data_IF_802436561638
#
_entry.id   IF_802436561638
#
_cell.length_a   1.000
_cell.length_b   1.000
_cell.length_c   1.000
_cell.angle_alpha   90.00
_cell.angle_beta   90.00
_cell.angle_gamma   90.00
#
_symmetry.space_group_name_H-M   'P 1'
#
loop_
_entity.id
_entity.type
_entity.pdbx_description
1 polymer ?
#
# COMPACT_ATOMS: atom_id res chain seq x y z
N UNK A 1 -1.81 -7.71 7.69
CA UNK A 1 -1.35 -7.17 6.51
C UNK A 1 0.00 -6.04 6.51
N UNK A 2 -0.22 -5.11 7.36
CA UNK A 2 0.64 -3.49 7.34
C UNK A 2 1.93 -4.06 7.99
N UNK A 3 2.10 -5.05 9.27
CA UNK A 3 2.87 -5.32 10.00
C UNK A 3 3.61 -6.75 8.97
N UNK A 4 2.72 -7.63 8.10
CA UNK A 4 3.17 -8.52 8.00
C UNK A 4 4.29 -8.57 6.27
N UNK A 5 3.47 -7.06 5.54
CA UNK A 5 3.84 -6.85 4.62
C UNK A 5 5.95 -5.69 5.21
N UNK A 6 5.52 -5.64 6.00
CA UNK A 6 6.86 -4.54 6.74
C UNK A 6 8.07 -6.22 7.15
N UNK A 7 7.17 -7.04 7.49
CA UNK A 7 8.37 -8.27 8.40
C UNK A 7 9.01 -8.98 6.95
N UNK A 8 7.89 -8.99 5.81
CA UNK A 8 8.59 -9.79 4.41
C UNK A 8 9.42 -8.64 4.12
N UNK A 9 9.03 -7.58 3.82
CA UNK A 9 10.38 -6.38 3.38
C UNK A 9 11.36 -6.19 4.04
N UNK A 10 11.33 -6.89 5.64
CA UNK A 10 12.84 -6.77 6.24
C UNK A 10 13.57 -7.67 6.56
N UNK A 11 13.16 -9.28 5.95
CA UNK A 11 13.82 -10.11 5.89
C UNK A 11 14.54 -10.89 4.60
N UNK A 12 14.53 -9.87 3.08
CA UNK A 12 15.34 -10.57 2.33
C UNK A 12 15.25 -8.92 1.33
N UNK A 13 16.18 -9.23 0.45
CA UNK A 13 16.16 -8.35 -0.71
C UNK A 13 15.24 -8.58 -1.88
N UNK A 14 14.39 -7.30 -1.40
CA UNK A 14 12.69 -7.01 -2.00
C UNK A 14 13.09 -7.14 -3.53
N UNK A 15 12.47 -7.80 -4.24
CA UNK A 15 12.88 -7.30 -5.84
C UNK A 15 11.71 -6.91 -5.86
N UNK A 16 11.43 -5.73 -7.23
CA UNK A 16 10.58 -4.48 -7.33
C UNK A 16 9.64 -5.40 -7.74
N UNK A 17 9.38 -6.55 -8.40
CA UNK A 17 8.45 -7.65 -8.77
C UNK A 17 7.43 -8.34 -7.57
N UNK A 18 8.19 -8.14 -6.55
CA UNK A 18 7.41 -8.46 -5.40
C UNK A 18 7.07 -7.39 -4.55
N UNK A 19 7.50 -6.47 -4.78
CA UNK A 19 6.92 -4.84 -4.19
C UNK A 19 5.50 -4.35 -5.25
N UNK A 20 5.44 -4.65 -6.18
CA UNK A 20 4.01 -4.22 -6.97
C UNK A 20 2.74 -4.93 -6.54
N UNK A 21 3.11 -6.35 -6.64
CA UNK A 21 1.81 -7.08 -5.68
C UNK A 21 1.72 -6.82 -4.41
N UNK A 22 2.45 -6.17 -3.70
CA UNK A 22 2.43 -6.40 -1.92
C UNK A 22 1.71 -5.24 -1.69
N UNK A 23 1.87 -3.83 -2.83
CA UNK A 23 1.46 -2.89 -3.06
C UNK A 23 0.10 -2.59 -3.32
N UNK A 24 -0.37 -3.92 -4.58
CA UNK A 24 -1.61 -4.08 -5.06
C UNK A 24 -2.83 -4.59 -4.17
N UNK A 25 -2.43 -5.30 -2.82
CA UNK A 25 -2.76 -6.36 -1.84
C UNK A 25 -3.50 -5.23 -1.00
N UNK A 26 -2.37 -4.17 -0.91
CA UNK A 26 -2.48 -3.10 0.51
C UNK A 26 -3.51 -2.21 0.07
N UNK A 27 -3.49 -1.97 -1.52
CA UNK A 27 -5.01 -0.77 -1.88
C UNK A 27 -5.82 -1.35 -1.81
N UNK A 28 -6.12 -2.41 -2.42
CA UNK A 28 -7.34 -3.52 -2.12
C UNK A 28 -8.11 -3.39 -0.24
N UNK A 29 -7.19 -3.48 0.54
CA UNK A 29 -7.60 -3.49 1.58
C UNK A 29 -7.89 -2.09 2.26
N UNK A 30 -7.01 -1.35 1.73
CA UNK A 30 -8.23 0.22 1.86
C UNK A 30 -9.00 0.67 1.28
N UNK A 31 -9.22 0.15 0.12
CA UNK A 31 -10.35 0.62 -0.55
C UNK A 31 -11.61 -0.29 0.35
N UNK A 32 -11.29 -1.69 0.34
CA UNK A 32 -12.22 -2.26 1.25
C UNK A 32 -12.44 -1.30 2.65
N UNK A 33 -11.37 -0.89 3.58
CA UNK A 33 -11.81 -0.20 4.44
C UNK A 33 -12.73 1.69 4.35
N UNK A 34 -12.29 1.89 2.91
CA UNK A 34 -12.87 3.13 2.62
C UNK A 34 -14.38 3.09 2.23
N UNK A 35 -14.61 1.75 1.81
CA UNK A 35 -15.83 1.86 1.36
C UNK A 35 -16.88 1.24 2.42
N UNK A 36 -16.47 0.63 3.39
CA UNK A 36 -17.04 0.30 4.53
C UNK A 36 -17.73 1.80 5.66
N UNK A 37 -18.79 1.92 5.44
CA UNK A 37 -19.66 3.25 6.07
C UNK A 37 -19.65 3.42 7.72
N UNK A 38 -19.39 1.68 8.07
CA UNK A 38 -19.39 1.21 9.98
C UNK A 38 -18.06 1.74 10.78
N UNK A 39 -17.10 2.45 9.36
CA UNK A 39 -16.06 3.14 9.70
C UNK A 39 -16.20 4.47 10.36
N UNK A 40 -15.85 5.05 11.52
CA UNK A 40 -15.15 6.44 12.19
C UNK A 40 -14.96 7.34 10.86
N UNK A 41 -15.21 8.29 10.84
CA UNK A 41 -14.53 9.54 9.82
C UNK A 41 -13.16 9.53 10.05
N UNK A 42 -12.67 9.54 11.17
CA UNK A 42 -11.19 9.51 11.26
C UNK A 42 -10.36 8.50 10.80
N UNK A 43 -10.91 7.03 10.35
CA UNK A 43 -10.60 5.95 9.64
C UNK A 43 -10.57 6.57 8.54
N UNK A 44 -11.86 7.14 7.49
CA UNK A 44 -11.88 6.92 6.17
C UNK A 44 -10.53 8.08 5.96
N UNK A 45 -10.41 8.99 7.08
CA UNK A 45 -9.25 9.80 6.69
C UNK A 45 -7.70 9.18 6.92
N UNK A 46 -7.28 8.52 7.79
CA UNK A 46 -6.55 7.64 7.57
C UNK A 46 -6.26 6.73 6.20
N UNK A 47 -7.22 6.12 5.71
CA UNK A 47 -7.07 5.30 4.63
C UNK A 47 -7.10 6.48 3.56
N UNK A 48 -7.41 7.59 3.51
CA UNK A 48 -7.22 8.55 2.51
C UNK A 48 -5.83 9.10 2.29
N UNK A 49 -5.13 9.44 3.35
CA UNK A 49 -4.03 9.58 3.70
C UNK A 49 -2.93 8.52 3.13
N UNK A 50 -3.46 7.17 3.52
CA UNK A 50 -2.41 5.97 3.05
C UNK A 50 -2.37 5.75 1.88
N UNK A 51 -3.42 6.05 1.26
CA UNK A 51 -4.13 6.00 -0.44
C UNK A 51 -2.82 6.36 -1.29
N UNK A 52 -2.71 8.09 -0.81
CA UNK A 52 -1.87 8.79 -1.18
C UNK A 52 -0.43 8.91 -1.20
N UNK A 53 -0.17 8.16 0.11
CA UNK A 53 1.36 7.36 0.00
C UNK A 53 1.68 6.61 -0.86
N UNK A 54 0.66 5.67 -0.68
CA UNK A 54 0.53 4.21 -1.85
C UNK A 54 1.07 4.65 -3.08
N UNK A 55 0.00 5.66 -3.72
CA UNK A 55 0.24 6.49 -4.83
C UNK A 55 1.77 7.25 -5.45
N UNK A 56 2.22 7.47 -4.56
CA UNK A 56 3.20 8.33 -4.24
C UNK A 56 4.27 6.65 -4.75
N UNK A 57 3.96 5.58 -4.01
CA UNK A 57 5.56 4.77 -4.30
C UNK A 57 5.35 4.27 -5.77
N UNK A 58 3.92 3.97 -5.93
CA UNK A 58 3.81 3.39 -7.65
C UNK A 58 4.45 4.74 -8.23
N UNK A 59 4.21 6.05 -8.21
CA UNK A 59 4.79 6.96 -9.14
C UNK A 59 6.54 6.31 -8.86
N UNK A 60 7.32 6.34 -8.23
CA UNK A 60 8.34 5.69 -7.35
C UNK A 60 8.84 4.60 -8.21
N UNK A 61 7.90 3.88 -8.17
CA UNK A 61 8.12 2.00 -8.83
C UNK A 61 8.16 2.24 -10.64
N UNK A 62 7.56 2.99 -11.04
CA UNK A 62 6.73 3.22 -12.62
C UNK A 62 8.51 4.27 -12.82
N UNK A 63 8.84 4.90 -12.27
CA UNK A 63 10.35 5.71 -12.44
C UNK A 63 11.33 4.99 -12.57
N UNK A 64 11.34 3.56 -11.26
CA UNK A 64 12.34 2.82 -11.31
C UNK A 64 12.44 1.62 -12.52
N UNK A 65 11.10 1.24 -13.01
CA UNK A 65 10.79 0.24 -13.77
C UNK A 65 11.57 0.97 -15.26
N UNK A 66 11.87 1.65 -15.19
CA UNK A 66 11.74 2.60 -16.86
C UNK A 66 13.81 2.97 -16.91
N UNK A 67 14.50 2.02 -16.01
CA UNK A 67 15.94 2.33 -16.08
C UNK A 67 16.49 0.85 -16.51
#
# INVERSE_FOLDING_TARGET
ILKDATLYFSRATPNLATVIPAMDHIDNMLMLYSRNKRYMPSIHSAVQLAKNTLNWYYELTDKSLTY
#
